data_IF_064880687978
#
_entry.id   IF_064880687978
#
_cell.length_a   1.000
_cell.length_b   1.000
_cell.length_c   1.000
_cell.angle_alpha   90.00
_cell.angle_beta   90.00
_cell.angle_gamma   90.00
#
_symmetry.space_group_name_H-M   'P 1'
#
loop_
_entity.id
_entity.type
_entity.pdbx_description
1 polymer ?
#
# COMPACT_ATOMS: atom_id res chain seq x y z
N UNK A 1 -13.09 24.90 -9.75
CA UNK A 1 -12.19 23.22 -10.50
C UNK A 1 -10.82 23.75 -10.47
N UNK A 2 -10.00 22.97 -9.84
CA UNK A 2 -8.40 23.20 -9.27
C UNK A 2 -7.62 22.80 -10.85
N UNK A 3 -6.78 23.46 -11.70
CA UNK A 3 -6.49 22.71 -12.77
C UNK A 3 -5.45 21.07 -11.88
N UNK A 4 -5.73 19.99 -12.39
CA UNK A 4 -5.36 18.99 -11.83
C UNK A 4 -4.17 18.85 -12.38
N UNK A 5 -2.93 19.57 -11.19
CA UNK A 5 -1.60 19.04 -11.03
C UNK A 5 -1.29 17.90 -11.01
N UNK A 6 -1.00 16.81 -11.75
CA UNK A 6 -0.51 15.81 -11.63
C UNK A 6 0.90 16.13 -10.73
N UNK A 7 0.93 15.23 -9.22
CA UNK A 7 2.05 15.35 -8.56
C UNK A 7 3.12 14.99 -9.57
N UNK A 8 4.13 16.16 -9.69
CA UNK A 8 5.57 15.32 -10.38
C UNK A 8 6.61 15.26 -8.97
N UNK A 9 6.67 14.14 -9.03
CA UNK A 9 7.63 13.44 -7.87
C UNK A 9 8.58 14.22 -8.12
N UNK A 10 9.24 13.90 -9.35
CA UNK A 10 10.73 14.95 -9.22
C UNK A 10 10.99 15.84 -8.98
N UNK A 11 10.19 17.12 -9.14
CA UNK A 11 10.55 18.21 -8.10
C UNK A 11 10.70 18.39 -6.89
N UNK A 12 9.58 18.03 -5.98
CA UNK A 12 9.86 17.51 -4.36
C UNK A 12 11.46 16.67 -4.27
N UNK A 13 11.58 15.81 -4.91
CA UNK A 13 12.79 14.57 -5.00
C UNK A 13 13.97 15.36 -4.92
N UNK A 14 13.88 16.19 -6.16
CA UNK A 14 15.25 16.92 -6.50
C UNK A 14 15.24 17.99 -5.63
N UNK A 15 14.72 18.66 -5.26
CA UNK A 15 14.67 20.31 -4.80
C UNK A 15 14.96 19.95 -2.70
N UNK A 16 14.56 18.74 -2.23
CA UNK A 16 14.92 18.88 -1.05
C UNK A 16 16.26 18.61 -0.31
N UNK A 17 17.11 18.39 -1.63
CA UNK A 17 18.92 18.47 -1.43
C UNK A 17 19.52 19.76 -1.00
N UNK A 18 18.36 20.58 -1.32
CA UNK A 18 19.23 21.87 -0.18
C UNK A 18 18.44 22.21 1.19
N UNK A 19 18.38 20.91 1.92
CA UNK A 19 17.92 20.57 3.05
C UNK A 19 18.70 20.05 4.02
N UNK A 20 19.78 19.45 3.70
CA UNK A 20 20.81 19.19 4.65
C UNK A 20 20.80 17.58 4.79
N UNK A 21 19.39 17.13 4.73
CA UNK A 21 19.24 15.58 5.13
C UNK A 21 18.84 14.66 4.42
N UNK A 22 18.84 15.10 2.74
CA UNK A 22 18.56 14.69 1.84
C UNK A 22 19.90 14.80 0.42
N UNK A 23 21.01 13.71 0.94
CA UNK A 23 21.68 13.85 -0.11
C UNK A 23 21.55 12.74 -2.11
N UNK A 24 21.32 13.34 -2.60
CA UNK A 24 21.07 12.99 -4.03
C UNK A 24 22.45 12.32 -4.75
N UNK A 25 22.71 11.09 -4.94
CA UNK A 25 23.74 10.55 -5.53
C UNK A 25 23.72 10.43 -6.62
N UNK A 26 24.63 11.25 -7.91
CA UNK A 26 24.49 11.38 -8.98
C UNK A 26 24.82 9.99 -9.68
N UNK A 27 24.43 10.04 -11.31
CA UNK A 27 24.95 9.01 -11.83
C UNK A 27 26.48 8.95 -12.20
N UNK A 28 26.85 7.53 -12.30
CA UNK A 28 28.45 8.04 -13.07
C UNK A 28 28.67 8.57 -14.16
N UNK A 29 29.52 9.64 -13.80
CA UNK A 29 29.78 10.85 -14.76
C UNK A 29 29.24 12.02 -15.04
N UNK A 30 27.40 11.96 -13.68
CA UNK A 30 27.21 13.27 -14.51
C UNK A 30 27.29 13.85 -13.66
N UNK A 31 28.26 14.32 -12.09
CA UNK A 31 28.27 14.71 -10.92
C UNK A 31 28.11 16.64 -11.51
N UNK A 32 28.76 16.99 -12.46
CA UNK A 32 28.90 18.10 -12.97
C UNK A 32 27.54 18.76 -13.82
N UNK A 33 26.92 17.47 -14.23
CA UNK A 33 25.64 18.02 -14.66
C UNK A 33 24.45 17.97 -13.56
N UNK A 34 24.78 17.04 -12.14
CA UNK A 34 23.77 17.37 -11.42
C UNK A 34 23.65 18.29 -10.82
N UNK A 35 25.45 19.32 -10.46
CA UNK A 35 25.49 20.08 -9.76
C UNK A 35 24.78 21.68 -10.57
N UNK A 36 25.36 21.59 -11.65
CA UNK A 36 24.68 22.80 -12.38
C UNK A 36 22.93 22.38 -13.08
N UNK A 37 22.30 21.81 -12.60
CA UNK A 37 20.55 21.49 -12.63
C UNK A 37 20.53 22.50 -11.74
N UNK A 38 19.51 23.58 -12.29
CA UNK A 38 18.26 24.46 -11.50
C UNK A 38 17.31 23.66 -11.08
N UNK A 39 17.01 23.14 -11.96
CA UNK A 39 15.33 22.62 -12.10
C UNK A 39 15.28 20.71 -12.57
N UNK A 40 14.75 20.15 -12.32
CA UNK A 40 14.22 18.83 -12.59
C UNK A 40 12.60 18.58 -12.37
N UNK A 41 11.96 18.29 -13.83
CA UNK A 41 10.62 18.73 -14.27
C UNK A 41 10.29 17.23 -14.50
N UNK A 42 11.03 16.13 -14.82
CA UNK A 42 10.66 15.38 -14.87
C UNK A 42 11.32 13.81 -14.56
N UNK A 43 10.36 12.64 -14.31
CA UNK A 43 10.90 11.18 -13.98
C UNK A 43 12.42 10.82 -14.39
N UNK A 44 12.08 11.03 -16.17
CA UNK A 44 13.05 10.66 -16.99
C UNK A 44 14.28 12.03 -16.63
N UNK A 45 14.31 12.63 -16.62
CA UNK A 45 15.39 13.70 -16.05
C UNK A 45 16.01 13.17 -14.85
N UNK A 46 15.26 13.48 -13.84
CA UNK A 46 15.74 12.58 -12.69
C UNK A 46 16.41 11.62 -13.03
N UNK A 47 16.19 10.35 -13.36
CA UNK A 47 16.88 8.64 -13.91
C UNK A 47 18.08 9.26 -14.38
N UNK A 48 18.16 10.23 -15.48
CA UNK A 48 19.60 9.90 -16.14
C UNK A 48 20.74 11.12 -15.34
N UNK A 49 20.27 12.05 -14.52
CA UNK A 49 21.26 12.76 -13.40
C UNK A 49 21.62 11.67 -12.19
N UNK A 50 20.42 10.87 -11.60
CA UNK A 50 20.67 10.58 -10.01
C UNK A 50 20.37 9.09 -10.33
N UNK A 51 21.29 8.64 -9.68
CA UNK A 51 21.47 7.07 -9.42
C UNK A 51 19.96 6.75 -8.00
N UNK A 52 20.35 7.64 -7.35
CA UNK A 52 19.76 7.63 -5.66
C UNK A 52 19.49 8.90 -5.00
N UNK A 53 19.23 7.87 -3.62
CA UNK A 53 19.80 9.76 -2.40
C UNK A 53 19.96 8.20 -1.24
N UNK A 54 20.67 9.52 -0.61
CA UNK A 54 20.61 9.19 0.66
C UNK A 54 20.54 9.76 2.03
N UNK A 55 19.86 9.67 2.86
CA UNK A 55 19.24 10.38 3.95
C UNK A 55 20.58 11.06 4.89
N UNK A 56 20.73 11.48 5.14
CA UNK A 56 21.74 12.21 6.13
C UNK A 56 21.69 10.61 7.69
N UNK A 57 22.82 10.91 8.33
CA UNK A 57 23.40 9.51 9.12
C UNK A 57 22.42 9.82 10.32
N UNK A 58 22.18 10.45 11.01
CA UNK A 58 21.68 11.13 12.04
C UNK A 58 20.34 11.22 11.70
N UNK A 59 19.51 11.61 10.75
CA UNK A 59 17.92 11.53 10.19
C UNK A 59 17.75 9.85 10.21
N UNK A 60 18.54 9.05 9.33
CA UNK A 60 18.46 7.71 9.24
C UNK A 60 18.30 6.88 10.59
N UNK A 61 19.38 7.16 11.44
CA UNK A 61 19.30 6.66 12.65
C UNK A 61 18.07 6.96 13.96
N UNK A 62 17.19 7.98 13.49
CA UNK A 62 16.37 8.29 14.24
C UNK A 62 14.53 7.71 13.57
N UNK A 63 15.04 7.12 12.32
CA UNK A 63 14.24 6.88 11.65
C UNK A 63 13.75 5.69 11.82
N UNK A 64 14.89 5.06 12.66
CA UNK A 64 14.96 3.40 12.84
C UNK A 64 13.61 3.03 13.96
N UNK A 65 14.03 3.75 15.23
CA UNK A 65 12.97 3.23 16.47
C UNK A 65 11.33 3.77 15.90
N UNK A 66 10.43 3.57 16.87
CA UNK A 66 9.36 3.62 16.65
C UNK A 66 8.92 5.46 17.05
N UNK A 67 9.54 4.99 18.38
CA UNK A 67 9.34 6.51 19.60
C UNK A 67 10.03 7.84 18.53
N UNK A 68 10.91 7.62 18.19
CA UNK A 68 11.54 8.98 16.88
C UNK A 68 10.90 9.05 16.17
N UNK A 69 10.37 8.25 15.58
CA UNK A 69 8.91 7.98 13.87
C UNK A 69 8.40 8.79 14.45
N UNK A 70 7.76 8.75 15.33
CA UNK A 70 6.21 9.09 15.73
C UNK A 70 6.24 10.61 16.65
N UNK A 71 7.83 10.88 17.35
CA UNK A 71 8.10 12.43 17.67
C UNK A 71 8.38 13.41 16.45
N UNK A 72 8.90 12.71 15.55
CA UNK A 72 9.10 13.41 14.62
C UNK A 72 8.13 13.48 13.54
N UNK A 73 6.70 12.80 13.50
CA UNK A 73 5.66 12.78 13.02
C UNK A 73 4.79 13.94 13.23
N UNK A 74 4.83 13.71 14.42
CA UNK A 74 4.37 14.53 15.90
C UNK A 74 4.79 15.92 15.18
N UNK A 75 6.02 16.22 15.28
CA UNK A 75 6.14 17.52 14.91
C UNK A 75 6.43 18.47 13.91
N UNK A 76 6.43 17.42 12.81
CA UNK A 76 5.39 17.94 11.37
C UNK A 76 4.42 18.52 11.44
N UNK A 77 3.15 17.06 12.06
CA UNK A 77 1.90 17.62 11.89
C UNK A 77 1.88 18.67 12.85
N UNK A 78 2.50 19.19 13.84
CA UNK A 78 2.15 20.16 14.68
C UNK A 78 2.92 21.86 13.98
N UNK A 79 3.57 21.96 12.95
CA UNK A 79 4.53 22.81 12.32
C UNK A 79 4.02 22.98 11.45
N UNK A 80 3.07 22.59 10.63
CA UNK A 80 3.11 22.02 8.88
C UNK A 80 1.42 22.46 8.94
N UNK A 81 0.86 21.85 9.84
CA UNK A 81 -0.57 21.39 10.06
C UNK A 81 -1.67 22.13 10.35
N UNK A 82 -2.81 23.18 10.58
CA UNK A 82 -3.69 23.47 11.35
C UNK A 82 -3.98 22.96 12.09
N UNK A 83 -4.73 23.32 13.50
CA UNK A 83 -4.39 22.67 14.83
C UNK A 83 -5.09 21.72 15.13
N UNK A 84 -6.78 21.67 13.86
CA UNK A 84 -7.96 21.09 13.81
C UNK A 84 -7.78 19.84 13.24
N UNK A 85 -6.66 19.72 12.58
CA UNK A 85 -6.15 18.32 11.94
C UNK A 85 -5.12 17.72 12.85
N UNK A 86 -4.80 17.82 13.81
CA UNK A 86 -3.74 17.08 14.41
C UNK A 86 -4.00 15.95 14.78
N UNK A 87 -5.66 15.83 15.63
CA UNK A 87 -6.00 14.47 16.42
C UNK A 87 -6.32 13.75 15.09
N UNK A 88 -6.75 14.06 14.09
CA UNK A 88 -7.28 13.07 13.12
C UNK A 88 -5.69 12.59 12.17
N UNK A 89 -4.61 13.61 12.46
CA UNK A 89 -3.66 13.07 11.64
C UNK A 89 -2.66 11.69 12.36
N UNK A 90 -2.82 12.34 13.70
CA UNK A 90 -1.84 11.74 14.80
C UNK A 90 -3.04 9.77 14.63
N UNK A 91 -4.10 10.17 15.04
CA UNK A 91 -4.74 8.89 15.19
C UNK A 91 -4.50 7.99 13.95
N UNK A 92 -4.94 8.56 12.07
CA UNK A 92 -4.73 7.79 11.57
C UNK A 92 -3.25 7.18 11.40
N UNK A 93 -2.46 8.49 11.65
CA UNK A 93 -1.18 7.80 12.03
C UNK A 93 -0.81 6.38 12.80
N UNK A 94 -1.31 6.11 13.80
CA UNK A 94 -1.55 4.92 14.16
C UNK A 94 -1.93 3.97 14.71
N UNK A 95 -3.56 4.20 13.50
CA UNK A 95 -3.83 3.04 12.84
C UNK A 95 -3.17 2.54 11.35
N UNK A 96 -2.39 3.36 11.06
CA UNK A 96 -1.71 2.70 10.01
C UNK A 96 -0.37 1.72 10.43
N UNK A 97 0.45 2.40 11.21
CA UNK A 97 1.52 0.89 11.77
C UNK A 97 0.31 0.37 12.34
N UNK A 98 -0.32 0.08 13.32
CA UNK A 98 -1.07 -0.85 13.76
C UNK A 98 -1.26 -1.82 12.43
N UNK A 99 -1.90 -1.44 11.22
CA UNK A 99 -1.86 -2.12 10.50
C UNK A 99 -1.44 -2.58 9.67
N UNK A 100 0.12 -2.19 9.72
CA UNK A 100 1.42 -2.84 9.11
C UNK A 100 1.80 -4.34 9.81
N UNK A 101 1.87 -3.53 11.39
CA UNK A 101 2.44 -4.79 11.90
C UNK A 101 1.52 -5.97 12.00
N UNK A 102 -0.19 -5.45 12.24
CA UNK A 102 -0.75 -6.83 12.18
C UNK A 102 -0.85 -7.65 10.63
N UNK A 103 -0.90 -6.73 9.29
CA UNK A 103 -0.40 -7.11 7.89
C UNK A 103 0.95 -8.18 8.35
N UNK A 104 2.28 -8.00 8.31
CA UNK A 104 3.33 -8.66 8.71
C UNK A 104 2.93 -10.08 9.19
N UNK A 105 2.64 -9.86 10.76
CA UNK A 105 2.10 -10.77 11.70
C UNK A 105 0.94 -12.08 10.67
N UNK A 106 -0.39 -11.75 9.92
CA UNK A 106 -1.05 -12.32 8.94
C UNK A 106 -0.01 -12.86 8.22
N UNK A 107 0.93 -12.29 6.68
CA UNK A 107 1.89 -12.99 6.29
C UNK A 107 2.70 -13.96 7.28
N UNK A 108 2.75 -13.84 8.24
CA UNK A 108 4.26 -14.50 8.69
C UNK A 108 3.03 -16.01 8.90
N UNK A 109 1.84 -15.76 9.45
CA UNK A 109 1.69 -16.89 9.81
C UNK A 109 0.50 -17.54 8.79
N UNK A 110 0.71 -17.06 7.15
CA UNK A 110 0.31 -17.88 6.27
C UNK A 110 1.09 -18.55 5.79
N UNK A 111 2.42 -18.13 5.79
CA UNK A 111 3.57 -18.66 5.79
C UNK A 111 3.97 -20.38 6.41
N UNK A 112 3.61 -19.92 7.67
CA UNK A 112 4.12 -20.97 9.09
C UNK A 112 2.86 -21.83 8.46
N UNK A 113 1.47 -21.78 8.00
CA UNK A 113 0.39 -22.42 7.82
C UNK A 113 -0.27 -22.73 9.62
N UNK A 114 -0.26 -21.26 10.09
CA UNK A 114 -0.68 -21.58 11.37
C UNK A 114 -1.87 -21.20 11.63
N UNK A 115 -2.97 -21.61 12.15
CA UNK A 115 -4.06 -21.00 12.13
C UNK A 115 -4.10 -20.89 13.52
N UNK A 116 -4.60 -18.85 13.66
CA UNK A 116 -5.02 -18.60 14.80
C UNK A 116 -6.10 -19.06 15.56
N UNK A 117 -6.23 -19.49 17.24
CA UNK A 117 -7.23 -19.42 17.58
C UNK A 117 -7.82 -18.14 17.70
N UNK A 118 -8.95 -18.11 18.36
CA UNK A 118 -9.91 -17.17 18.64
C UNK A 118 -9.13 -16.43 19.65
N UNK A 119 -8.86 -14.84 18.96
CA UNK A 119 -8.47 -13.93 20.42
C UNK A 119 -8.07 -13.15 20.18
N UNK A 120 -6.46 -13.30 19.07
CA UNK A 120 -5.69 -12.37 18.59
C UNK A 120 -6.10 -11.33 17.95
N UNK A 121 -6.65 -11.97 17.03
CA UNK A 121 -7.54 -10.77 15.78
C UNK A 121 -8.21 -9.69 16.67
N UNK A 122 -8.98 -10.23 17.84
CA UNK A 122 -10.13 -9.62 18.74
C UNK A 122 -9.39 -8.05 19.13
N UNK A 123 -8.29 -8.14 19.23
CA UNK A 123 -7.00 -7.29 20.16
C UNK A 123 -6.87 -6.05 19.29
N UNK A 124 -7.06 -6.22 18.20
CA UNK A 124 -7.26 -4.90 17.18
C UNK A 124 -8.47 -4.55 16.95
N UNK A 125 -8.43 -3.19 16.48
CA UNK A 125 -9.37 -1.98 16.18
C UNK A 125 -10.32 -2.73 15.14
N UNK A 126 -11.31 -2.11 14.21
CA UNK A 126 -12.13 -3.16 12.99
C UNK A 126 -11.64 -2.36 11.53
N UNK A 127 -10.54 -1.11 12.24
CA UNK A 127 -9.91 -0.37 11.27
C UNK A 127 -8.10 -0.95 10.94
N UNK A 128 -8.13 -1.26 11.66
CA UNK A 128 -6.75 -1.91 11.98
C UNK A 128 -6.40 -3.29 11.18
N UNK A 129 -7.65 -4.09 11.26
CA UNK A 129 -7.63 -5.41 10.82
C UNK A 129 -8.22 -5.45 9.51
N UNK A 130 -9.22 -4.50 9.11
CA UNK A 130 -9.86 -4.75 7.56
C UNK A 130 -8.33 -3.83 6.65
N UNK A 131 -7.24 -2.70 7.01
CA UNK A 131 -6.85 -2.08 6.20
C UNK A 131 -5.44 -3.21 6.41
N UNK A 132 -5.50 -3.93 8.02
CA UNK A 132 -4.00 -5.12 7.98
C UNK A 132 -4.44 -6.39 6.71
N UNK A 133 -5.58 -6.97 6.56
CA UNK A 133 -5.79 -7.69 5.72
C UNK A 133 -5.34 -7.33 4.43
N UNK A 134 -5.57 -6.33 3.94
CA UNK A 134 -5.94 -5.93 2.52
C UNK A 134 -4.11 -5.62 2.05
N UNK A 135 -3.44 -4.95 2.90
CA UNK A 135 -2.05 -4.97 3.18
C UNK A 135 -0.82 -6.07 2.87
N UNK A 136 -1.94 -7.36 3.63
CA UNK A 136 -1.35 -8.47 3.69
C UNK A 136 -1.58 -9.52 2.17
N UNK A 137 -2.84 -9.53 2.11
CA UNK A 137 -3.60 -10.41 0.76
C UNK A 137 -3.10 -9.23 -0.75
N UNK A 138 -2.55 -8.43 -0.38
CA UNK A 138 -2.31 -7.21 -2.00
C UNK A 138 -0.74 -7.99 -2.12
N UNK A 139 0.09 -7.80 -0.81
CA UNK A 139 1.46 -8.10 -0.91
C UNK A 139 1.56 -9.49 -1.40
N UNK A 140 0.64 -10.40 -0.52
CA UNK A 140 1.15 -11.87 -1.05
C UNK A 140 0.99 -12.00 -2.46
N UNK A 141 -0.10 -11.61 -3.55
CA UNK A 141 -0.49 -11.56 -4.56
C UNK A 141 0.64 -10.70 -5.39
N UNK A 142 1.37 -10.21 -5.10
CA UNK A 142 2.64 -9.00 -5.99
C UNK A 142 1.67 -7.87 -6.65
N UNK A 143 0.40 -7.38 -5.45
CA UNK A 143 -0.28 -6.58 -6.70
C UNK A 143 -1.17 -6.85 -7.38
N UNK A 144 -0.46 -8.46 -7.87
CA UNK A 144 -1.90 -8.87 -9.39
C UNK A 144 -3.04 -9.48 -9.10
N UNK A 145 -4.02 -8.95 -10.30
CA UNK A 145 -5.06 -9.48 -9.70
C UNK A 145 -5.14 -11.38 -10.27
N UNK A 146 -5.53 -11.86 -9.07
CA UNK A 146 -5.80 -13.44 -9.12
C UNK A 146 -6.76 -13.95 -10.49
N UNK A 147 -7.43 -13.33 -10.89
CA UNK A 147 -8.40 -13.64 -11.93
C UNK A 147 -7.74 -13.48 -13.73
N UNK A 148 -7.80 -12.33 -13.66
CA UNK A 148 -6.92 -11.24 -14.50
C UNK A 148 -5.49 -10.97 -14.90
N UNK A 149 -4.94 -10.87 -14.03
CA UNK A 149 -3.31 -11.24 -14.07
C UNK A 149 -2.87 -9.67 -14.46
N UNK A 150 -3.81 -8.73 -14.18
CA UNK A 150 -3.58 -7.22 -14.22
C UNK A 150 -2.83 -6.75 -13.38
N UNK A 151 -1.45 -6.12 -13.55
CA UNK A 151 -0.32 -5.55 -12.17
C UNK A 151 -0.29 -3.93 -12.63
N UNK A 152 -1.05 -3.17 -11.83
CA UNK A 152 -0.85 -1.50 -12.19
C UNK A 152 -0.26 -0.84 -10.74
N UNK A 153 0.54 -0.13 -10.84
CA UNK A 153 1.13 0.31 -10.01
C UNK A 153 1.50 1.54 -10.28
N UNK A 154 0.68 2.67 -9.54
CA UNK A 154 1.54 4.33 -9.41
C UNK A 154 2.73 4.43 -9.01
N UNK A 155 3.70 5.21 -9.13
CA UNK A 155 5.12 5.49 -9.14
C UNK A 155 5.09 5.54 -7.09
N UNK A 156 3.95 5.94 -6.58
CA UNK A 156 3.83 6.40 -5.19
C UNK A 156 3.53 4.93 -4.16
N UNK A 157 3.35 3.82 -5.31
CA UNK A 157 2.89 2.30 -4.72
C UNK A 157 1.24 2.02 -4.79
N UNK A 158 0.20 3.42 -5.31
CA UNK A 158 -1.23 2.78 -5.38
C UNK A 158 -0.96 1.45 -6.58
N UNK A 159 -1.94 0.33 -6.26
CA UNK A 159 -2.39 -0.65 -6.53
C UNK A 159 -3.78 -1.07 -7.37
N UNK A 160 -3.59 -1.31 -8.28
CA UNK A 160 -5.25 -1.48 -9.33
C UNK A 160 -5.80 -2.89 -8.61
N UNK A 161 -5.41 -3.29 -7.59
CA UNK A 161 -6.00 -4.84 -6.78
C UNK A 161 -6.57 -4.15 -5.61
N UNK A 162 -7.70 -5.19 -5.19
CA UNK A 162 -7.86 -4.80 -3.49
C UNK A 162 -7.84 -6.19 -3.24
N UNK A 163 -8.33 -6.24 -2.25
CA UNK A 163 -8.49 -7.70 -1.14
C UNK A 163 -9.96 -7.61 -1.03
N UNK A 164 -10.33 -8.61 -1.97
CA UNK A 164 -11.53 -10.01 -1.63
C UNK A 164 -11.39 -10.55 -0.85
N UNK A 165 -12.59 -11.05 0.43
CA UNK A 165 -12.83 -12.06 1.14
C UNK A 165 -13.41 -13.05 0.14
N UNK A 166 -12.84 -14.56 0.32
CA UNK A 166 -13.46 -15.43 -0.32
C UNK A 166 -14.92 -15.96 -0.05
N UNK A 167 -15.03 -16.33 2.03
CA UNK A 167 -15.90 -16.26 2.07
C UNK A 167 -15.98 -14.92 2.79
N UNK A 168 -17.30 -14.31 2.52
CA UNK A 168 -18.17 -13.05 2.94
C UNK A 168 -17.68 -12.95 4.57
N UNK A 169 -17.22 -11.50 4.56
CA UNK A 169 -17.44 -10.98 6.14
C UNK A 169 -18.51 -11.85 7.15
N UNK A 170 -19.63 -11.51 6.52
CA UNK A 170 -21.63 -11.82 6.80
C UNK A 170 -21.74 -12.93 7.39
N UNK A 171 -20.88 -14.33 6.78
CA UNK A 171 -20.83 -15.30 7.02
C UNK A 171 -19.86 -16.05 7.65
N UNK A 172 -18.30 -15.52 7.49
CA UNK A 172 -17.20 -15.70 8.58
C UNK A 172 -17.08 -16.38 9.59
N UNK A 173 -17.92 -15.56 10.32
CA UNK A 173 -18.38 -15.65 11.88
C UNK A 173 -19.18 -17.12 12.23
N UNK A 174 -19.85 -17.72 10.86
CA UNK A 174 -20.35 -18.98 11.10
C UNK A 174 -19.69 -19.92 10.59
N UNK A 175 -18.96 -19.26 9.22
CA UNK A 175 -18.43 -20.80 8.64
C UNK A 175 -16.57 -21.00 9.17
N UNK A 176 -15.93 -20.08 9.21
CA UNK A 176 -14.67 -19.67 9.44
C UNK A 176 -14.53 -18.80 10.60
N UNK A 177 -15.17 -19.54 12.09
CA UNK A 177 -14.94 -18.11 13.10
C UNK A 177 -13.78 -18.07 13.72
N UNK A 178 -12.31 -18.52 13.32
CA UNK A 178 -11.35 -18.12 13.41
C UNK A 178 -10.48 -17.34 12.60
N UNK A 179 -11.03 -17.35 11.26
CA UNK A 179 -9.90 -17.21 10.17
C UNK A 179 -10.64 -16.28 8.78
N UNK A 180 -11.46 -15.27 9.42
CA UNK A 180 -12.08 -14.20 8.46
C UNK A 180 -10.55 -13.17 8.11
N UNK A 181 -10.00 -13.03 8.84
CA UNK A 181 -8.81 -11.74 8.26
C UNK A 181 -7.37 -13.01 8.09
N UNK A 182 -7.96 -14.53 7.88
CA UNK A 182 -7.01 -15.49 7.46
C UNK A 182 -6.64 -14.81 5.77
N UNK A 183 -5.12 -14.72 5.25
CA UNK A 183 -4.80 -14.47 3.95
C UNK A 183 -5.24 -15.57 3.49
N UNK A 184 -5.66 -16.88 3.53
CA UNK A 184 -5.70 -17.46 2.58
C UNK A 184 -7.26 -17.95 2.49
N UNK A 185 -7.98 -16.78 2.94
CA UNK A 185 -9.40 -16.38 2.90
C UNK A 185 -9.16 -15.26 1.83
N UNK A 186 -8.27 -14.63 1.12
CA UNK A 186 -7.78 -13.19 0.61
C UNK A 186 -7.67 -13.87 -1.07
N UNK A 187 -8.65 -12.71 -1.77
CA UNK A 187 -8.20 -12.90 -3.06
C UNK A 187 -7.58 -11.01 -3.50
N UNK A 188 -6.45 -11.22 -4.04
CA UNK A 188 -6.20 -9.67 -4.75
C UNK A 188 -7.09 -10.09 -6.17
N UNK A 189 -7.88 -9.15 -6.05
CA UNK A 189 -8.68 -8.51 -7.28
C UNK A 189 -8.51 -6.89 -7.51
N UNK A 190 -8.30 -7.06 -9.02
CA UNK A 190 -9.33 -5.61 -9.51
C UNK A 190 -9.88 -5.47 -9.19
N UNK A 191 -10.87 -3.89 -9.36
CA UNK A 191 -12.07 -3.61 -9.31
C UNK A 191 -13.27 -4.84 -10.21
N UNK A 192 -12.83 -4.61 -11.76
CA UNK A 192 -13.76 -5.50 -12.48
C UNK A 192 -13.67 -6.94 -11.58
N UNK A 193 -12.54 -7.33 -11.60
CA UNK A 193 -13.34 -9.02 -11.23
C UNK A 193 -13.52 -9.16 -10.15
N UNK A 194 -13.32 -8.28 -8.91
CA UNK A 194 -13.72 -7.88 -7.75
C UNK A 194 -15.44 -8.18 -7.78
N UNK A 195 -15.93 -6.74 -8.54
CA UNK A 195 -17.35 -6.90 -8.72
C UNK A 195 -17.80 -7.88 -9.09
N UNK A 196 -17.28 -8.84 -10.45
CA UNK A 196 -17.79 -9.43 -11.09
C UNK A 196 -17.82 -11.12 -9.99
N UNK A 197 -16.70 -10.92 -8.96
CA UNK A 197 -16.51 -12.20 -7.93
C UNK A 197 -18.05 -11.56 -7.04
N UNK A 198 -17.96 -10.55 -6.54
CA UNK A 198 -19.37 -10.00 -5.56
C UNK A 198 -20.45 -10.54 -6.08
N UNK A 199 -20.99 -9.92 -7.54
CA UNK A 199 -21.91 -10.23 -8.50
C UNK A 199 -22.20 -11.87 -8.86
N UNK A 200 -21.59 -12.65 -8.28
CA UNK A 200 -21.23 -14.29 -8.63
C UNK A 200 -21.13 -14.60 -9.98
N UNK A 201 -20.93 -13.70 -10.81
CA UNK A 201 -20.45 -13.30 -12.31
C UNK A 201 -19.34 -14.49 -12.86
N UNK A 202 -17.95 -14.27 -11.84
CA UNK A 202 -17.05 -15.38 -11.63
C UNK A 202 -16.76 -15.72 -10.30
N UNK A 203 -15.94 -16.68 -10.19
CA UNK A 203 -15.68 -17.62 -9.06
C UNK A 203 -14.43 -18.94 -9.24
N UNK A 204 -14.00 -19.15 -8.10
CA UNK A 204 -12.61 -19.93 -8.24
C UNK A 204 -13.36 -21.89 -7.86
N UNK A 205 -12.71 -22.39 -8.86
CA UNK A 205 -12.97 -24.10 -8.59
C UNK A 205 -11.84 -24.59 -7.44
N UNK A 206 -13.18 -25.53 -6.92
CA UNK A 206 -11.70 -26.64 -5.66
C UNK A 206 -10.09 -26.50 -6.21
N UNK A 207 -9.71 -26.43 -7.76
CA UNK A 207 -8.87 -26.85 -8.56
C UNK A 207 -8.38 -25.28 -9.26
N UNK A 208 -8.34 -23.94 -8.05
CA UNK A 208 -8.16 -22.99 -8.56
C UNK A 208 -8.00 -22.37 -10.03
N UNK A 209 -9.17 -22.92 -10.68
CA UNK A 209 -9.43 -22.72 -12.10
C UNK A 209 -10.30 -21.49 -11.48
N UNK A 210 -10.99 -20.50 -12.46
CA UNK A 210 -11.75 -19.10 -12.60
C UNK A 210 -12.75 -19.58 -13.26
N UNK A 211 -14.09 -19.61 -12.79
CA UNK A 211 -14.77 -19.80 -13.56
C UNK A 211 -15.60 -18.60 -13.99
N UNK A 212 -16.69 -18.80 -15.05
CA UNK A 212 -17.28 -18.04 -15.47
C UNK A 212 -18.76 -18.04 -15.54
N UNK A 213 -19.61 -17.51 -14.70
CA UNK A 213 -21.06 -17.84 -14.92
C UNK A 213 -21.69 -17.73 -16.87
N UNK A 214 -22.59 -18.38 -16.86
CA UNK A 214 -23.08 -18.84 -17.84
C UNK A 214 -24.13 -17.65 -18.42
N UNK A 215 -24.70 -16.88 -17.38
CA UNK A 215 -25.21 -15.54 -17.55
C UNK A 215 -24.10 -14.51 -17.52
N UNK A 216 -23.11 -14.11 -17.77
CA UNK A 216 -22.24 -13.16 -18.20
C UNK A 216 -22.21 -13.21 -19.27
N UNK A 217 -22.58 -12.00 -20.14
CA UNK A 217 -22.98 -11.88 -21.44
C UNK A 217 -21.79 -10.47 -21.31
N UNK A 218 -20.96 -10.55 -22.15
CA UNK A 218 -19.96 -9.18 -22.53
C UNK A 218 -20.24 -8.74 -23.86
N UNK A 219 -21.19 -7.85 -24.08
CA UNK A 219 -21.97 -6.80 -24.74
C UNK A 219 -21.04 -6.03 -25.27
N UNK A 220 -20.51 -6.08 -26.97
CA UNK A 220 -19.75 -4.82 -27.17
C UNK A 220 -20.36 -4.04 -28.53
N UNK A 221 -21.74 -3.85 -27.88
CA UNK A 221 -22.66 -3.16 -28.64
C UNK A 221 -22.41 -1.87 -27.62
N UNK A 222 -21.37 -0.93 -27.96
CA UNK A 222 -21.75 0.90 -28.35
C UNK A 222 -21.57 1.26 -29.71
#
# INVERSE_FOLDING_TARGET
>A
VLPERRGNLARPFFHVRSGGFWHVLPQPGQEAALEAAGQVDTLRQLGKLILGVRLDDGLFQLLQTVETRNALRTTLIQAYFAPEFHSDLLALGEINLQAFVYSQHLIEQARKQVKEGPGEADAYQPAVRDQGFRKAVVRIYDHRCAFCGVRMLTADGHTAVEAAHIVPWSLGGKVMPYAVDDPHNGMALCRLCHWSFDEGLMGVSTKYRVLISGEMRITQNL
#
